data_IF_900996898374
#
_entry.id   IF_900996898374
#
_cell.length_a   1.000
_cell.length_b   1.000
_cell.length_c   1.000
_cell.angle_alpha   90.00
_cell.angle_beta   90.00
_cell.angle_gamma   90.00
#
_symmetry.space_group_name_H-M   'P 1'
#
loop_
_entity.id
_entity.type
_entity.pdbx_description
1 polymer ?
#
# COMPACT_ATOMS: atom_id res chain seq x y z
N UNK A 1 -22.84 13.02 8.93
CA UNK A 1 -22.15 12.08 8.29
C UNK A 1 -20.96 11.79 8.29
N UNK A 2 -20.63 10.91 7.85
CA UNK A 2 -19.40 9.94 8.65
C UNK A 2 -17.92 10.73 7.74
N UNK A 3 -17.06 11.62 8.61
CA UNK A 3 -16.04 12.32 8.14
C UNK A 3 -15.00 11.46 7.47
N UNK A 4 -14.85 11.55 6.38
CA UNK A 4 -14.09 11.20 5.59
C UNK A 4 -12.63 11.48 6.08
N UNK A 5 -12.11 10.24 6.55
CA UNK A 5 -10.07 10.65 6.88
C UNK A 5 -9.71 10.50 6.01
N UNK A 6 -9.14 12.37 5.63
CA UNK A 6 -8.33 12.45 4.58
C UNK A 6 -7.14 12.48 4.42
N UNK A 7 -6.43 11.35 4.33
CA UNK A 7 -5.21 10.95 3.71
C UNK A 7 -5.60 11.94 2.43
N UNK A 8 -4.03 12.96 2.57
CA UNK A 8 -4.13 13.64 1.48
C UNK A 8 -3.58 13.26 -0.11
N UNK A 9 -4.49 13.27 -0.98
CA UNK A 9 -4.25 13.18 -2.66
C UNK A 9 -2.80 13.25 -2.81
N UNK A 10 -2.19 14.50 -2.48
CA UNK A 10 -0.73 14.44 -2.93
C UNK A 10 0.00 13.31 -2.10
N UNK A 11 -0.07 12.83 -0.96
CA UNK A 11 0.35 11.93 0.21
C UNK A 11 0.55 10.96 -0.38
N UNK A 12 -0.62 10.43 -0.86
CA UNK A 12 -1.19 9.33 -1.59
C UNK A 12 -0.23 9.09 -2.90
N UNK A 13 -0.58 10.07 -3.35
CA UNK A 13 0.24 10.15 -4.87
C UNK A 13 1.75 10.09 -4.56
N UNK A 14 2.70 10.68 -3.70
CA UNK A 14 3.91 10.84 -3.56
C UNK A 14 4.31 9.40 -3.07
N UNK A 15 3.69 8.74 -2.40
CA UNK A 15 4.03 7.54 -1.71
C UNK A 15 3.54 6.30 -3.16
N UNK A 16 2.85 6.92 -3.90
CA UNK A 16 2.54 5.44 -4.58
C UNK A 16 3.58 6.04 -6.20
N UNK A 17 3.89 7.23 -6.07
CA UNK A 17 4.54 7.86 -7.27
C UNK A 17 6.03 6.89 -7.20
N UNK A 18 6.38 5.94 -6.74
CA UNK A 18 7.76 4.94 -7.02
C UNK A 18 7.40 3.46 -6.90
N UNK A 19 8.18 3.04 -8.41
CA UNK A 19 7.85 1.38 -8.65
C UNK A 19 7.66 0.36 -7.37
N UNK A 20 8.79 0.31 -6.58
CA UNK A 20 8.95 -0.93 -5.28
C UNK A 20 7.29 -0.43 -4.22
N UNK A 21 7.38 0.60 -4.41
CA UNK A 21 6.01 0.96 -3.33
C UNK A 21 4.98 0.57 -4.00
N UNK A 22 4.70 1.24 -5.28
CA UNK A 22 3.82 0.27 -6.10
C UNK A 22 3.25 -1.34 -6.07
N UNK A 23 4.56 -1.77 -6.32
CA UNK A 23 4.67 -3.23 -6.42
C UNK A 23 4.29 -3.94 -4.99
N UNK A 24 4.95 -2.93 -3.35
CA UNK A 24 4.37 -3.67 -2.41
C UNK A 24 2.97 -3.32 -1.91
N UNK A 25 2.31 -2.31 -2.40
CA UNK A 25 0.88 -2.23 -2.39
C UNK A 25 0.00 -3.12 -3.21
N UNK A 26 0.65 -3.41 -4.85
CA UNK A 26 -0.21 -4.70 -5.08
C UNK A 26 -0.02 -5.83 -4.27
N UNK A 27 1.52 -6.78 -4.02
CA UNK A 27 0.93 -7.56 -3.46
C UNK A 27 0.24 -7.38 -1.99
N UNK A 28 0.13 -6.47 -1.40
CA UNK A 28 -0.74 -6.28 0.10
C UNK A 28 -2.46 -6.25 -0.70
N UNK A 29 -2.47 -5.64 -1.83
CA UNK A 29 -3.95 -5.99 -2.21
C UNK A 29 -4.15 -7.24 -2.29
N UNK A 30 -3.29 -7.81 -2.85
CA UNK A 30 -3.84 -9.67 -2.87
C UNK A 30 -4.34 -10.13 -1.80
N UNK A 31 -3.51 -9.52 -0.77
CA UNK A 31 -3.51 -10.20 1.01
C UNK A 31 -2.84 -9.03 1.84
N UNK A 32 -2.93 -9.74 3.50
CA UNK A 32 -2.34 -8.98 4.31
C UNK A 32 -0.77 -10.12 4.27
N UNK A 33 0.40 -9.89 4.30
CA UNK A 33 2.31 -10.26 4.06
C UNK A 33 2.62 -9.74 5.30
N UNK A 34 3.73 -10.58 5.79
CA UNK A 34 4.65 -10.47 6.59
C UNK A 34 5.77 -9.70 5.80
N UNK A 35 6.64 -8.81 6.18
CA UNK A 35 7.95 -8.04 5.41
C UNK A 35 8.75 -9.64 4.90
N UNK A 36 8.78 -10.58 5.58
CA UNK A 36 9.81 -11.85 4.38
C UNK A 36 9.14 -11.92 3.27
N UNK A 37 7.56 -11.87 3.28
CA UNK A 37 7.54 -12.44 1.82
C UNK A 37 7.12 -11.26 1.27
N UNK A 38 7.17 -10.00 1.73
CA UNK A 38 7.44 -8.89 0.93
C UNK A 38 8.54 -8.75 0.31
N UNK A 39 9.92 -9.29 1.22
CA UNK A 39 11.33 -8.65 0.82
C UNK A 39 11.85 -10.32 -0.72
N UNK A 40 11.27 -11.28 -0.45
CA UNK A 40 11.35 -12.64 -1.12
C UNK A 40 10.48 -12.37 -2.56
N UNK A 41 9.83 -11.63 -2.20
CA UNK A 41 8.67 -11.09 -3.71
C UNK A 41 8.78 -10.53 -4.59
N UNK A 42 9.76 -9.62 -3.83
CA UNK A 42 10.46 -8.36 -4.50
C UNK A 42 11.88 -8.21 -5.10
N UNK A 43 12.46 -9.10 -4.29
CA UNK A 43 13.78 -9.30 -4.56
C UNK A 43 15.08 -8.11 -4.13
N UNK A 44 14.30 -7.65 -2.79
CA UNK A 44 14.68 -6.31 -2.59
C UNK A 44 15.04 -6.76 -0.65
N UNK A 45 16.08 -6.03 -0.71
CA UNK A 45 16.44 -5.95 0.94
C UNK A 45 15.64 -5.72 2.20
N UNK A 46 15.81 -6.57 2.87
CA UNK A 46 14.78 -5.73 4.39
C UNK A 46 14.96 -4.72 4.39
N UNK A 47 15.84 -4.18 4.34
CA UNK A 47 16.29 -2.51 5.00
C UNK A 47 15.23 -1.72 3.83
N UNK A 48 15.57 -1.99 2.88
CA UNK A 48 15.05 -0.86 1.46
C UNK A 48 13.16 -1.36 1.79
N UNK A 49 12.86 -2.59 1.82
CA UNK A 49 11.53 -2.72 1.80
C UNK A 49 10.87 -2.03 3.18
N UNK A 50 11.41 -2.02 4.49
CA UNK A 50 11.28 -1.63 5.86
C UNK A 50 10.73 -0.16 5.71
N UNK A 51 11.64 0.76 5.15
CA UNK A 51 11.54 2.10 4.65
C UNK A 51 10.53 2.57 3.44
N UNK A 52 10.21 1.37 2.61
CA UNK A 52 9.19 2.03 1.47
C UNK A 52 7.73 1.91 2.67
N UNK A 53 7.86 0.16 3.07
CA UNK A 53 6.50 0.12 4.37
C UNK A 53 6.27 1.21 4.91
N UNK A 54 7.30 1.87 5.59
CA UNK A 54 7.54 3.46 6.61
C UNK A 54 6.21 4.63 5.61
N UNK A 55 6.92 4.65 4.59
CA UNK A 55 6.76 5.83 4.39
C UNK A 55 4.93 5.39 3.50
N UNK A 56 4.81 4.14 3.33
CA UNK A 56 3.51 4.21 2.93
C UNK A 56 2.72 3.92 4.16
N UNK A 57 2.80 3.72 5.18
CA UNK A 57 2.41 3.68 6.26
C UNK A 57 1.61 5.21 6.95
N UNK A 58 3.04 5.94 7.03
CA UNK A 58 2.83 8.06 7.14
C UNK A 58 2.51 8.42 6.06
N UNK A 59 1.85 7.93 5.04
CA UNK A 59 0.65 8.49 4.12
C UNK A 59 -0.77 7.87 4.41
N UNK A 60 -0.70 7.05 5.01
CA UNK A 60 -1.87 6.19 5.49
C UNK A 60 -2.65 5.02 4.86
N UNK A 61 -1.74 4.84 3.88
CA UNK A 61 -2.53 3.80 2.61
C UNK A 61 -2.08 2.25 2.98
N UNK A 62 -1.00 2.26 4.45
CA UNK A 62 -0.66 0.63 4.99
C UNK A 62 -1.33 0.97 6.36
N UNK A 63 -1.46 -0.67 7.02
CA UNK A 63 -1.52 -0.95 8.41
C UNK A 63 -0.45 -2.05 8.74
N UNK A 64 -0.17 -1.74 9.97
CA UNK A 64 0.71 -2.84 10.62
C UNK A 64 0.11 -3.43 11.76
N UNK A 65 0.25 -5.18 12.16
CA UNK A 65 -0.42 -5.91 13.00
C UNK A 65 1.08 -6.80 13.52
N UNK A 66 0.99 -6.69 14.79
CA UNK A 66 2.28 -7.44 15.16
C UNK A 66 1.36 -8.69 15.52
N UNK A 67 2.08 -9.89 14.64
CA UNK A 67 1.37 -11.34 14.81
C UNK A 67 2.76 -12.10 15.75
N UNK A 68 2.73 -11.88 16.57
CA UNK A 68 3.38 -12.84 17.82
C UNK A 68 5.13 -11.95 17.22
N UNK A 69 6.04 -12.68 16.71
CA UNK A 69 7.09 -12.08 16.16
C UNK A 69 7.58 -11.58 14.86
N UNK A 70 6.53 -12.02 14.03
CA UNK A 70 6.25 -10.93 12.67
C UNK A 70 5.25 -9.58 12.60
N UNK A 71 5.67 -8.86 11.90
CA UNK A 71 4.77 -7.94 11.61
C UNK A 71 4.31 -7.97 10.44
N UNK A 72 2.93 -8.22 10.61
CA UNK A 72 2.06 -8.43 9.06
C UNK A 72 2.01 -7.28 8.34
N UNK A 73 1.88 -6.80 7.25
CA UNK A 73 1.19 -5.12 6.66
C UNK A 73 0.27 -6.17 5.67
N UNK A 74 -1.10 -4.96 6.33
CA UNK A 74 -1.81 -4.94 5.31
C UNK A 74 -2.37 -3.45 4.80
N UNK A 75 -3.29 -3.30 3.33
CA UNK A 75 -3.67 -2.57 3.15
C UNK A 75 -4.82 -1.24 4.59
N UNK A 76 -4.74 -0.13 4.91
CA UNK A 76 -5.48 0.42 5.87
C UNK A 76 -6.83 0.46 5.17
N UNK A 77 -8.11 -0.28 6.15
CA UNK A 77 -9.28 -0.34 5.75
C UNK A 77 -9.71 1.37 4.91
N UNK A 78 -9.28 2.44 5.49
CA UNK A 78 -9.91 3.38 4.73
C UNK A 78 -9.33 3.82 3.41
N UNK A 79 -8.44 2.72 3.05
CA UNK A 79 -7.21 3.12 1.56
C UNK A 79 -8.36 1.72 1.11
N UNK A 80 -8.71 0.54 1.83
CA UNK A 80 -9.99 -0.44 1.12
C UNK A 80 -10.64 0.22 0.34
N UNK A 81 -11.44 0.92 1.18
CA UNK A 81 -13.07 1.77 1.03
C UNK A 81 -12.68 2.15 -0.30
N UNK A 82 -11.88 2.62 -0.88
CA UNK A 82 -11.13 3.71 -1.94
C UNK A 82 -10.83 2.65 -3.06
N UNK A 83 -10.30 1.35 -2.58
CA UNK A 83 -10.45 0.80 -4.11
C UNK A 83 -11.53 -0.12 -4.55
N UNK A 84 -11.63 0.50 -5.48
CA UNK A 84 -12.92 -0.13 -6.68
C UNK A 84 -12.99 -1.63 -6.67
N UNK A 85 -14.20 -2.43 -6.92
CA UNK A 85 -14.29 -3.90 -7.07
C UNK A 85 -13.57 -4.94 -7.20
N UNK A 86 -12.35 -4.57 -7.98
CA UNK A 86 -11.11 -5.41 -8.65
C UNK A 86 -10.26 -5.26 -8.10
N UNK A 87 -9.59 -3.84 -7.18
CA UNK A 87 -8.73 -3.80 -6.57
C UNK A 87 -7.32 -3.31 -7.49
N UNK A 88 -7.69 -2.91 -8.38
CA UNK A 88 -7.37 -2.39 -9.50
C UNK A 88 -7.03 -1.10 -10.20
N UNK A 89 -7.97 -0.39 -9.31
CA UNK A 89 -8.20 1.24 -9.47
C UNK A 89 -8.59 1.88 -7.95
N UNK A 90 -7.71 2.43 -7.87
CA UNK A 90 -7.70 3.42 -6.44
C UNK A 90 -8.38 4.68 -6.98
N UNK A 91 -9.31 5.14 -6.66
CA UNK A 91 -10.98 6.49 -6.96
C UNK A 91 -10.03 7.30 -5.34
N UNK A 92 -9.21 8.26 -5.67
CA UNK A 92 -9.04 9.51 -4.73
C UNK A 92 -10.11 10.73 -4.61
N UNK A 93 -10.79 10.42 -5.90
CA UNK A 93 -11.95 12.22 -5.98
C UNK A 93 -11.46 12.48 -6.31
N UNK A 94 -10.27 12.97 -6.39
CA UNK A 94 -9.65 13.97 -7.26
C UNK A 94 -8.59 13.41 -8.40
N UNK A 95 -8.49 11.74 -8.55
CA UNK A 95 -7.72 11.38 -9.69
C UNK A 95 -7.81 9.29 -9.37
N UNK A 96 -7.45 9.19 -10.38
CA UNK A 96 -7.59 7.42 -10.54
C UNK A 96 -6.45 7.05 -10.63
N UNK A 97 -5.74 6.00 -10.17
CA UNK A 97 -4.74 5.60 -9.92
C UNK A 97 -4.48 4.04 -10.59
N UNK A 98 -3.96 3.23 -12.01
CA UNK A 98 -4.67 2.08 -12.15
C UNK A 98 -3.22 1.24 -12.38
N UNK A 99 -3.47 -0.06 -11.39
CA UNK A 99 -2.66 -0.47 -10.89
C UNK A 99 -2.12 -1.84 -12.09
N UNK A 100 -3.20 -1.82 -13.07
CA UNK A 100 -2.91 -2.59 -14.35
C UNK A 100 -1.87 -2.43 -14.96
N UNK A 101 -1.43 -0.88 -15.45
CA UNK A 101 -1.02 -0.37 -16.00
C UNK A 101 0.47 0.00 -15.95
N UNK A 102 1.27 -1.13 -14.70
CA UNK A 102 2.20 -0.85 -14.40
C UNK A 102 2.82 -1.57 -15.20
N UNK A 103 4.12 -1.49 -15.99
CA UNK A 103 5.34 -2.59 -16.19
C UNK A 103 5.46 -3.35 -15.30
N UNK A 104 6.06 -4.52 -15.93
CA UNK A 104 6.65 -5.79 -14.32
C UNK A 104 7.87 -5.15 -14.04
#
# INVERSE_FOLDING_TARGET
MPGRKSFDCLSAMRALGEPTRLRLVRQLIAGAKPVTELCDTLHVTPYNVSKHLRVLKEAGLLEVEKQGQQRIYALAAAFREKLSNNAKTLDLGCCQFHFDKLPE
#
